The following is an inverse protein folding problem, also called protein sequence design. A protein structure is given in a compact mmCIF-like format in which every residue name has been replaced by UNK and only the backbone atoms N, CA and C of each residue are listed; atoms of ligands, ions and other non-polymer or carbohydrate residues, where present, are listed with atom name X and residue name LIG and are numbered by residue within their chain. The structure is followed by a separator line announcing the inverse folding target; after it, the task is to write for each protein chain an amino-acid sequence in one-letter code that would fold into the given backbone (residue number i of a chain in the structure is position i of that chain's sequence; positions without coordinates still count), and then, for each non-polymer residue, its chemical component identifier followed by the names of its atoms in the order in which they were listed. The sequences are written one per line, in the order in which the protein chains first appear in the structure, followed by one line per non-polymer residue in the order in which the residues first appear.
data_IF_586091508548
#
_entry.id   IF_586091508548
#
_cell.length_a   1.000
_cell.length_b   1.000
_cell.length_c   1.000
_cell.angle_alpha   90.00
_cell.angle_beta   90.00
_cell.angle_gamma   90.00
#
_symmetry.space_group_name_H-M   'P 1'
#
loop_
_entity.id
_entity.type
_entity.pdbx_description
1 polymer ?
#
# COMPACT_ATOMS: atom_id res chain seq x y z
N UNK A 1 34.72 -11.57 9.80
CA UNK A 1 34.04 -10.44 10.57
C UNK A 1 33.33 -9.02 10.16
N UNK A 2 32.94 -9.83 8.58
CA UNK A 2 32.32 -8.66 7.55
C UNK A 2 31.05 -8.72 7.11
N UNK A 3 30.48 -9.88 7.67
CA UNK A 3 28.56 -9.94 7.30
C UNK A 3 27.71 -9.84 8.74
N UNK A 4 28.44 -8.40 9.29
CA UNK A 4 27.36 -7.47 10.01
C UNK A 4 26.73 -6.33 9.37
N UNK A 5 27.68 -6.09 8.56
CA UNK A 5 27.43 -4.41 7.85
C UNK A 5 26.15 -4.40 7.14
N UNK A 6 26.59 -5.41 6.25
CA UNK A 6 25.24 -5.52 5.27
C UNK A 6 23.62 -5.87 5.49
N UNK A 7 23.76 -6.70 6.18
CA UNK A 7 22.18 -6.96 7.28
C UNK A 7 21.87 -5.76 8.05
N UNK A 8 22.49 -4.67 8.72
CA UNK A 8 21.84 -3.73 8.94
C UNK A 8 21.58 -2.91 7.78
N UNK A 9 21.81 -2.51 6.57
CA UNK A 9 21.92 -1.79 5.67
C UNK A 9 20.59 -2.10 5.09
N UNK A 10 20.36 -3.86 4.72
CA UNK A 10 19.26 -3.96 4.24
C UNK A 10 18.31 -4.17 5.29
N UNK A 11 18.24 -4.61 7.01
CA UNK A 11 17.73 -4.05 7.40
C UNK A 11 16.88 -2.89 8.13
N UNK A 12 17.24 -1.40 7.71
CA UNK A 12 16.98 -0.49 7.68
C UNK A 12 15.93 -0.23 6.43
N UNK A 13 16.53 -0.65 5.20
CA UNK A 13 15.53 -0.41 3.80
C UNK A 13 14.35 -1.27 4.05
N UNK A 14 14.37 -2.17 4.53
CA UNK A 14 13.13 -3.12 4.86
C UNK A 14 11.99 -2.31 5.80
N UNK A 15 12.59 -1.73 7.21
CA UNK A 15 11.83 -1.31 7.90
C UNK A 15 11.35 0.52 6.82
N UNK A 16 12.22 0.86 6.24
CA UNK A 16 11.46 2.16 5.49
C UNK A 16 10.58 2.09 4.94
N UNK A 17 10.66 0.68 3.77
CA UNK A 17 9.67 -0.04 2.99
C UNK A 17 8.57 -0.24 3.57
N UNK A 18 8.59 -1.00 5.08
CA UNK A 18 7.21 -0.97 5.59
C UNK A 18 6.43 0.36 5.89
N UNK A 19 7.42 1.27 6.25
CA UNK A 19 6.84 2.64 6.82
C UNK A 19 5.72 3.28 5.97
N UNK A 20 6.44 3.75 4.50
CA UNK A 20 6.13 4.46 3.31
C UNK A 20 5.11 3.54 2.71
N UNK A 21 4.96 1.97 2.87
CA UNK A 21 3.61 1.39 2.31
C UNK A 21 2.85 1.65 3.62
N UNK A 22 3.07 1.49 4.55
CA UNK A 22 1.94 2.17 5.58
C UNK A 22 1.37 3.06 5.42
N UNK A 23 1.77 4.53 5.24
CA UNK A 23 1.67 5.66 5.02
C UNK A 23 0.76 6.00 3.56
N UNK A 24 0.87 4.69 2.50
CA UNK A 24 0.59 5.01 1.73
C UNK A 24 -0.54 4.05 1.55
N UNK A 25 -1.00 3.02 2.73
CA UNK A 25 -2.66 2.44 3.03
C UNK A 25 -3.25 3.46 3.58
N UNK A 26 -2.99 3.94 4.48
CA UNK A 26 -3.31 5.34 5.22
C UNK A 26 -4.01 6.70 3.96
N UNK A 27 -3.40 6.65 3.11
CA UNK A 27 -3.47 7.70 1.92
C UNK A 27 -4.67 6.94 1.10
N UNK A 28 -4.94 5.65 0.58
CA UNK A 28 -5.65 5.45 0.21
C UNK A 28 -6.88 4.77 1.23
N UNK A 29 -7.50 4.59 2.14
CA UNK A 29 -7.74 4.57 2.85
C UNK A 29 -8.78 5.79 3.01
N UNK A 30 -8.59 6.89 3.35
CA UNK A 30 -9.14 8.06 3.34
C UNK A 30 -9.39 8.48 2.04
N UNK A 31 -8.92 8.41 0.90
CA UNK A 31 -9.47 8.91 -0.89
C UNK A 31 -10.22 7.79 -0.85
N UNK A 32 -10.51 6.42 -0.79
CA UNK A 32 -11.84 5.33 -0.53
C UNK A 32 -12.91 5.77 0.63
N UNK A 33 -12.41 6.44 1.64
CA UNK A 33 -13.28 6.38 2.69
C UNK A 33 -14.12 7.48 2.11
N UNK A 34 -13.80 9.09 1.68
CA UNK A 34 -14.45 9.92 1.40
C UNK A 34 -15.27 9.93 0.07
N UNK A 35 -14.64 8.70 -0.98
CA UNK A 35 -15.14 8.52 -2.26
C UNK A 35 -16.74 7.73 -1.69
N UNK A 36 -16.38 6.31 -0.98
CA UNK A 36 -17.38 5.69 -0.42
C UNK A 36 -18.68 6.98 0.26
N UNK A 37 -18.11 7.75 0.75
CA UNK A 37 -19.33 8.82 1.50
C UNK A 37 -20.04 9.70 0.24
N UNK A 38 -19.36 10.16 -0.81
CA UNK A 38 -19.64 10.51 -1.92
C UNK A 38 -20.94 9.65 -2.57
N UNK A 39 -20.69 8.56 -2.64
CA UNK A 39 -21.69 7.29 -3.59
C UNK A 39 -22.64 7.51 -2.47
N UNK A 40 -22.81 7.63 -0.66
CA UNK A 40 -23.73 7.76 -0.41
C UNK A 40 -24.67 8.59 -0.32
N UNK A 41 -24.12 9.82 -0.54
CA UNK A 41 -24.76 11.28 -0.52
C UNK A 41 -25.37 11.49 -2.20
N UNK A 42 -24.89 11.04 -3.14
CA UNK A 42 -24.97 11.55 -4.45
C UNK A 42 -26.62 11.29 -4.71
N UNK A 43 -27.17 11.87 -5.85
CA UNK A 43 -28.60 11.42 -6.08
C UNK A 43 -28.27 10.29 -7.54
N UNK A 44 -29.22 9.29 -7.60
CA UNK A 44 -29.22 8.27 -8.24
C UNK A 44 -29.65 9.42 -9.77
N UNK A 45 -28.20 9.02 -10.97
CA UNK A 45 -28.09 9.63 -11.92
C UNK A 45 -27.53 11.46 -11.90
N UNK A 46 -26.47 11.39 -10.80
CA UNK A 46 -25.86 12.47 -10.73
C UNK A 46 -24.51 11.89 -11.51
N UNK A 47 -24.13 12.85 -12.35
CA UNK A 47 -22.71 12.70 -13.41
C UNK A 47 -21.72 12.25 -12.03
N UNK A 48 -21.66 13.20 -10.98
CA UNK A 48 -19.91 12.57 -9.71
C UNK A 48 -20.19 11.35 -9.67
N UNK A 49 -21.49 10.56 -9.50
CA UNK A 49 -21.92 8.97 -9.23
C UNK A 49 -20.67 8.09 -10.12
N UNK A 50 -20.39 8.59 -11.48
CA UNK A 50 -19.50 7.46 -11.94
C UNK A 50 -17.91 8.05 -11.45
N UNK A 51 -17.73 9.25 -11.22
CA UNK A 51 -16.52 9.58 -11.14
C UNK A 51 -16.29 9.54 -9.70
N UNK A 52 -16.60 9.39 -8.75
CA UNK A 52 -16.69 8.64 -7.02
C UNK A 52 -16.42 7.06 -7.05
N UNK A 53 -17.22 6.38 -8.22
CA UNK A 53 -16.95 4.86 -8.29
C UNK A 53 -15.60 5.28 -8.87
N UNK A 54 -15.29 6.16 -10.09
CA UNK A 54 -13.95 5.29 -10.70
C UNK A 54 -12.66 5.74 -9.55
N UNK A 55 -12.71 6.55 -8.54
CA UNK A 55 -11.93 6.89 -7.93
C UNK A 55 -11.66 5.54 -6.78
N UNK A 56 -13.13 5.17 -6.20
CA UNK A 56 -12.88 3.97 -5.59
C UNK A 56 -12.26 2.55 -6.44
N UNK A 57 -12.65 2.67 -7.61
CA UNK A 57 -12.12 1.24 -8.36
C UNK A 57 -10.75 2.04 -8.62
N UNK A 58 -10.17 3.05 -8.54
CA UNK A 58 -8.61 3.15 -8.57
C UNK A 58 -8.20 2.82 -7.55
N UNK A 59 -8.76 3.18 -5.93
CA UNK A 59 -7.80 2.86 -4.80
C UNK A 59 -7.92 1.37 -4.71
N UNK A 60 -9.16 0.54 -5.24
CA UNK A 60 -8.51 -0.96 -5.03
C UNK A 60 -8.30 -1.37 -5.74
N UNK A 61 -7.75 -1.02 -7.19
CA UNK A 61 -6.52 -1.00 -7.88
C UNK A 61 -5.53 -1.09 -7.58
N UNK A 62 -5.09 0.06 -6.79
CA UNK A 62 -3.77 1.17 -6.76
C UNK A 62 -3.17 -0.10 -5.01
N UNK A 63 -4.38 -0.64 -3.92
CA UNK A 63 -3.87 -1.12 -2.92
C UNK A 63 -3.21 -2.76 -3.25
N UNK A 64 -3.16 -3.70 -4.00
CA UNK A 64 -2.82 -4.24 -4.42
C UNK A 64 -1.19 -4.41 -4.96
N UNK A 65 -0.99 -3.22 -5.88
CA UNK A 65 0.40 -2.80 -5.92
C UNK A 65 1.46 -2.44 -4.88
N UNK A 66 0.99 -2.00 -3.69
CA UNK A 66 1.73 -1.29 -2.76
C UNK A 66 2.09 -2.56 -1.85
N UNK A 67 0.54 -3.69 -1.70
CA UNK A 67 1.48 -4.93 -1.12
C UNK A 67 2.37 -6.05 -1.92
N UNK A 68 2.23 -5.50 -2.97
CA UNK A 68 3.86 -6.47 -4.44
C UNK A 68 5.14 -5.88 -4.14
N UNK A 69 4.76 -3.99 -3.46
CA UNK A 69 6.07 -3.43 -3.62
C UNK A 69 6.66 -3.83 -1.99
N UNK A 70 5.66 -4.24 -1.10
CA UNK A 70 6.28 -4.51 0.24
C UNK A 70 7.01 -6.22 0.35
N UNK A 71 6.20 -7.45 -0.57
CA UNK A 71 6.86 -8.43 -1.10
C UNK A 71 8.10 -8.40 -1.84
N UNK A 72 8.79 -7.50 -2.63
CA UNK A 72 9.74 -7.54 -3.15
C UNK A 72 10.59 -7.06 -1.70
N UNK A 73 10.91 -6.09 -1.06
CA UNK A 73 11.28 -5.98 0.20
C UNK A 73 11.86 -6.92 1.20
N UNK A 74 10.42 -7.88 1.17
CA UNK A 74 10.61 -9.57 2.03
C UNK A 74 11.94 -10.32 1.84
N UNK A 75 13.46 -9.97 2.07
CA UNK A 75 14.05 -11.50 2.21
C UNK A 75 13.92 -13.19 1.74
N UNK A 76 13.89 -13.74 1.50
CA UNK A 76 13.26 -15.49 1.87
C UNK A 76 13.88 -15.44 2.90
N UNK A 77 13.38 -17.07 3.39
CA UNK A 77 13.65 -17.30 4.88
C UNK A 77 15.78 -17.63 4.52
N UNK A 78 16.19 -17.31 5.47
CA UNK A 78 17.79 -17.76 5.47
C UNK A 78 17.92 -19.06 5.93
N UNK A 79 18.39 -20.22 5.13
CA UNK A 79 19.02 -21.27 4.84
C UNK A 79 19.51 -21.27 6.39
N UNK A 80 18.51 -21.77 7.62
CA UNK A 80 19.27 -22.21 8.83
C UNK A 80 20.61 -22.43 8.78
N UNK A 81 21.04 -22.18 9.38
CA UNK A 81 22.72 -22.90 9.65
C UNK A 81 22.81 -24.59 9.84
N UNK A 82 23.25 -25.23 9.11
CA UNK A 82 23.74 -26.53 9.62
C UNK A 82 24.92 -26.25 9.84
#
# INVERSE_FOLDING_TARGET
MTTSNESNELAAIRQAARGIAHDFNNVLAAIKGNADLLLMGLPAGDPLYEDAEEIVRAVDRAAPLIERLLALGRSAPQPEDE
#
